data_IF_037144081969
#
_entry.id   IF_037144081969
#
_cell.length_a   1.000
_cell.length_b   1.000
_cell.length_c   1.000
_cell.angle_alpha   90.00
_cell.angle_beta   90.00
_cell.angle_gamma   90.00
#
_symmetry.space_group_name_H-M   'P 1'
#
loop_
_entity.id
_entity.type
_entity.pdbx_description
1 polymer ?
#
# COMPACT_ATOMS: atom_id res chain seq x y z
N UNK A 1 -7.36 5.16 10.26
CA UNK A 1 -6.00 4.31 10.41
C UNK A 1 -5.46 4.49 12.00
N UNK A 2 -6.29 5.34 12.55
CA UNK A 2 -5.86 5.54 14.25
C UNK A 2 -5.59 4.93 15.28
N UNK A 3 -6.08 3.55 15.13
CA UNK A 3 -5.73 3.01 16.61
C UNK A 3 -4.89 1.70 16.65
N UNK A 4 -4.24 1.70 15.86
CA UNK A 4 -3.38 0.38 15.69
C UNK A 4 -1.60 0.60 15.98
N UNK A 5 -1.48 1.52 15.32
CA UNK A 5 0.32 2.29 15.26
C UNK A 5 0.94 3.06 16.38
N UNK A 6 0.07 3.14 17.61
CA UNK A 6 0.06 3.52 19.10
C UNK A 6 1.42 2.66 19.70
N UNK A 7 2.20 1.25 19.45
CA UNK A 7 2.81 0.91 20.37
C UNK A 7 3.82 0.17 19.47
N UNK A 8 5.07 0.34 19.06
CA UNK A 8 6.23 0.07 18.34
C UNK A 8 6.16 -0.11 17.18
N UNK A 9 5.97 1.11 16.44
CA UNK A 9 7.21 0.74 14.75
C UNK A 9 8.23 -0.08 14.86
N UNK A 10 8.39 -1.60 13.99
CA UNK A 10 9.35 -2.27 13.96
C UNK A 10 10.47 -1.19 13.44
N UNK A 11 11.57 -1.22 14.59
CA UNK A 11 12.56 -0.50 14.97
C UNK A 11 13.38 -0.10 12.97
N UNK A 12 12.87 0.72 12.32
CA UNK A 12 13.88 0.68 11.40
C UNK A 12 15.22 0.85 11.65
N UNK A 13 16.04 0.29 10.86
CA UNK A 13 17.48 -0.08 11.28
C UNK A 13 17.79 1.49 11.09
N UNK A 14 18.62 1.75 12.30
CA UNK A 14 19.30 3.46 12.22
C UNK A 14 20.36 3.48 11.62
N UNK A 15 20.38 2.96 10.71
CA UNK A 15 21.51 2.91 9.52
C UNK A 15 21.11 2.78 8.20
N UNK A 16 20.08 2.41 7.77
CA UNK A 16 19.42 2.93 6.76
C UNK A 16 19.56 4.44 6.08
N UNK A 17 20.66 4.25 4.96
CA UNK A 17 21.21 5.60 4.63
C UNK A 17 20.18 6.42 3.44
N UNK A 18 19.88 4.98 2.39
CA UNK A 18 18.95 5.18 1.30
C UNK A 18 17.50 5.76 1.27
N UNK A 19 17.14 7.13 0.62
CA UNK A 19 15.95 7.70 0.59
C UNK A 19 15.03 6.58 0.31
N UNK A 20 13.52 6.38 0.43
CA UNK A 20 12.21 5.72 0.63
C UNK A 20 11.15 6.37 -0.64
N UNK A 21 10.68 5.32 -1.12
CA UNK A 21 9.78 5.66 -1.89
C UNK A 21 8.13 5.18 -1.35
N UNK A 22 7.50 5.89 -0.84
CA UNK A 22 6.16 5.24 0.46
C UNK A 22 5.23 5.72 -0.30
N UNK A 23 3.92 4.74 -0.94
CA UNK A 23 3.00 4.96 -1.47
C UNK A 23 1.85 4.66 -0.15
N UNK A 24 0.50 5.60 -0.24
CA UNK A 24 -0.85 5.20 0.30
C UNK A 24 -1.87 5.32 -0.14
N UNK A 25 -2.15 4.45 -0.70
CA UNK A 25 -4.02 4.35 -1.05
C UNK A 25 -4.62 4.50 -0.30
N UNK A 26 -5.68 5.58 -0.56
CA UNK A 26 -6.86 5.36 0.21
C UNK A 26 -6.58 6.28 1.74
N UNK A 27 -5.98 7.32 1.52
CA UNK A 27 -5.38 8.55 2.74
C UNK A 27 -6.80 8.44 3.89
N UNK A 28 -7.45 8.45 3.29
CA UNK A 28 -8.67 8.75 4.59
C UNK A 28 -8.60 10.17 5.55
N UNK A 29 -8.66 10.40 6.46
CA UNK A 29 -8.95 11.80 7.22
C UNK A 29 -7.77 11.87 8.21
N UNK A 30 -6.69 11.00 8.36
CA UNK A 30 -5.53 10.80 9.36
C UNK A 30 -4.10 10.29 8.41
N UNK A 31 -3.18 11.59 8.80
CA UNK A 31 -1.92 10.67 8.43
C UNK A 31 -0.86 10.77 9.38
N UNK A 32 -1.33 10.22 10.28
CA UNK A 32 0.13 10.30 11.68
C UNK A 32 0.70 9.50 11.52
N UNK A 33 0.51 8.05 10.53
CA UNK A 33 1.64 7.00 10.13
C UNK A 33 2.28 7.29 9.49
N UNK A 34 1.84 7.77 8.25
CA UNK A 34 2.78 8.64 7.31
C UNK A 34 4.29 9.78 7.72
N UNK A 35 3.22 10.11 8.70
CA UNK A 35 4.34 11.88 9.40
C UNK A 35 5.46 11.01 10.42
N UNK A 36 4.82 9.87 11.19
CA UNK A 36 5.40 9.26 11.85
C UNK A 36 6.93 8.84 11.17
N UNK A 37 5.91 8.39 9.70
CA UNK A 37 7.61 7.45 9.15
C UNK A 37 8.15 8.32 8.64
N UNK A 38 8.19 9.84 7.56
CA UNK A 38 8.79 10.98 7.62
C UNK A 38 9.87 11.78 8.67
N UNK A 39 9.20 10.95 9.79
CA UNK A 39 10.21 11.85 11.05
C UNK A 39 11.60 10.63 11.01
N UNK A 40 11.67 9.14 10.58
CA UNK A 40 12.83 8.75 10.73
C UNK A 40 13.13 8.15 9.43
N UNK A 41 12.56 8.37 8.35
CA UNK A 41 13.05 7.76 6.95
C UNK A 41 14.25 8.77 6.68
N UNK A 42 15.04 8.40 5.86
CA UNK A 42 16.17 9.53 5.36
C UNK A 42 16.08 10.54 4.82
N UNK A 43 16.51 11.81 4.64
CA UNK A 43 16.16 12.83 3.99
C UNK A 43 16.09 12.64 2.40
N UNK A 44 15.13 12.86 1.67
CA UNK A 44 15.11 12.89 0.44
C UNK A 44 13.87 11.52 0.17
N UNK A 45 13.43 10.71 0.82
CA UNK A 45 12.30 10.13 1.02
C UNK A 45 11.56 10.43 0.32
N UNK A 46 10.52 10.16 -0.63
CA UNK A 46 9.07 10.67 -0.94
C UNK A 46 8.16 9.72 -0.93
N UNK A 47 6.66 10.24 -0.40
CA UNK A 47 5.36 9.88 -0.30
C UNK A 47 4.44 10.80 -1.28
N UNK A 48 4.08 9.53 -1.99
CA UNK A 48 2.98 9.83 -2.92
C UNK A 48 1.55 9.21 -2.20
N UNK A 49 0.30 9.43 -2.46
CA UNK A 49 -0.71 9.44 -2.05
C UNK A 49 -2.29 10.01 -3.10
N UNK A 50 -2.93 8.60 -2.70
CA UNK A 50 -3.75 8.49 -4.02
C UNK A 50 -5.51 8.45 -3.07
N UNK A 51 -6.27 9.31 -3.37
CA UNK A 51 -7.51 8.92 -3.16
C UNK A 51 -7.88 9.82 -4.00
N UNK A 52 -9.27 9.77 -3.77
CA UNK A 52 -10.73 10.19 -5.09
C UNK A 52 -11.50 11.59 -4.23
N UNK A 53 -10.78 11.43 -2.50
CA UNK A 53 -11.63 12.58 -2.03
C UNK A 53 -10.43 13.85 -2.07
N UNK A 54 -11.02 15.17 -2.70
CA UNK A 54 -9.73 15.82 -2.47
C UNK A 54 -10.11 17.00 -1.02
N UNK A 55 -11.01 17.24 -0.36
CA UNK A 55 -10.85 18.33 0.96
C UNK A 55 -10.40 17.78 1.70
N UNK A 56 -10.29 17.60 2.50
CA UNK A 56 -9.57 17.39 3.59
C UNK A 56 -8.24 16.54 3.20
N UNK A 57 -8.23 15.29 2.83
CA UNK A 57 -7.27 14.06 1.99
C UNK A 57 -5.91 14.76 1.82
N UNK A 58 -6.39 16.06 0.64
CA UNK A 58 -5.55 16.81 -0.22
C UNK A 58 -4.85 17.27 0.49
N UNK A 59 -5.79 18.37 1.28
CA UNK A 59 -4.92 19.17 2.91
C UNK A 59 -4.01 18.54 3.37
N UNK A 60 -4.49 17.38 3.78
CA UNK A 60 -3.64 16.55 4.69
C UNK A 60 -2.35 15.94 4.15
N UNK A 61 -2.48 15.48 3.01
CA UNK A 61 -1.40 14.65 2.12
C UNK A 61 -0.21 15.71 1.98
N UNK A 62 -0.42 16.86 1.20
CA UNK A 62 0.28 17.83 0.06
C UNK A 62 1.29 18.40 1.42
N UNK A 63 1.30 17.93 2.57
CA UNK A 63 1.87 18.72 3.66
C UNK A 63 3.44 18.28 3.52
N UNK A 64 3.80 16.75 3.28
CA UNK A 64 5.00 16.27 3.19
C UNK A 64 5.32 15.29 1.85
N UNK A 65 3.71 14.91 1.03
CA UNK A 65 3.99 14.45 -0.29
C UNK A 65 2.76 14.46 -1.25
N UNK A 66 3.07 13.73 -2.40
CA UNK A 66 2.33 14.28 -3.49
C UNK A 66 1.20 13.49 -3.63
N UNK A 67 -0.06 14.55 -3.87
CA UNK A 67 -1.48 14.09 -3.84
C UNK A 67 -2.14 13.92 -5.13
N UNK A 68 -2.59 12.37 -5.45
CA UNK A 68 -3.56 11.89 -6.42
C UNK A 68 -4.61 12.03 -6.35
N UNK A 69 -5.78 12.84 -7.19
CA UNK A 69 -7.36 12.91 -7.04
C UNK A 69 -7.91 11.24 -7.66
N UNK A 70 -7.46 10.29 -7.04
CA UNK A 70 -8.30 9.56 -8.34
C UNK A 70 -7.82 7.91 -6.91
N UNK A 71 -9.08 6.86 -6.80
CA UNK A 71 -8.68 5.80 -6.92
C UNK A 71 -7.83 4.75 -7.44
N UNK A 72 -7.31 4.04 -6.86
CA UNK A 72 -6.32 3.21 -7.42
C UNK A 72 -6.93 1.37 -7.13
N UNK A 73 -6.83 0.85 -8.55
CA UNK A 73 -7.30 -0.64 -8.25
C UNK A 73 -6.98 -1.30 -9.11
N UNK A 74 -7.67 -2.54 -9.32
CA UNK A 74 -7.29 -3.48 -10.41
C UNK A 74 -7.34 -3.16 -12.14
N UNK A 75 -8.06 -2.14 -12.57
CA UNK A 75 -8.21 -2.10 -13.79
C UNK A 75 -8.59 -0.40 -14.06
N UNK A 76 -8.03 0.55 -14.62
CA UNK A 76 -8.49 1.87 -15.16
C UNK A 76 -10.03 2.07 -15.52
N UNK A 77 -10.77 2.09 -15.01
CA UNK A 77 -12.41 2.79 -15.58
C UNK A 77 -12.88 3.75 -14.17
N UNK A 78 -13.94 4.00 -15.06
CA UNK A 78 -15.18 4.74 -14.11
C UNK A 78 -15.89 3.53 -13.24
N UNK A 79 -15.77 3.58 -11.88
CA UNK A 79 -16.68 2.82 -11.07
C UNK A 79 -17.24 3.57 -9.57
N UNK A 80 -18.44 2.92 -9.27
CA UNK A 80 -18.66 3.36 -8.06
C UNK A 80 -17.63 2.94 -6.93
N UNK A 81 -17.04 3.83 -6.17
CA UNK A 81 -16.69 3.49 -4.53
C UNK A 81 -17.11 4.35 -3.70
N UNK A 82 -17.29 3.26 -2.12
CA UNK A 82 -17.41 3.97 -1.10
C UNK A 82 -16.56 4.97 -0.39
N UNK A 83 -16.98 6.46 -0.68
CA UNK A 83 -15.80 6.88 -0.01
C UNK A 83 -16.77 7.91 1.36
N UNK A 84 -15.95 8.63 1.46
CA UNK A 84 -16.18 8.75 3.44
C UNK A 84 -16.22 10.34 3.12
N UNK A 85 -17.77 10.62 3.52
CA UNK A 85 -18.01 12.16 3.89
C UNK A 85 -18.85 12.87 4.43
N UNK A 86 -18.25 13.91 5.50
CA UNK A 86 -19.19 14.20 6.62
C UNK A 86 -19.34 12.98 7.69
N UNK A 87 -17.96 12.05 8.08
CA UNK A 87 -18.25 10.99 8.67
C UNK A 87 -19.06 9.71 8.00
N UNK A 88 -19.62 10.00 7.47
CA UNK A 88 -20.67 8.56 6.27
C UNK A 88 -19.63 8.01 5.28
N UNK A 89 -19.92 6.89 4.73
CA UNK A 89 -19.97 6.49 3.69
C UNK A 89 -20.79 6.20 2.37
N UNK A 90 -20.63 7.00 1.36
CA UNK A 90 -21.71 7.29 0.36
C UNK A 90 -20.83 6.94 -0.69
N UNK A 91 -22.13 6.08 -1.88
CA UNK A 91 -21.38 5.61 -3.39
C UNK A 91 -21.25 6.62 -3.93
N UNK A 92 -19.76 6.63 -4.46
CA UNK A 92 -19.41 7.99 -5.72
C UNK A 92 -18.96 7.45 -6.76
N UNK A 93 -19.10 8.04 -8.25
CA UNK A 93 -18.61 7.53 -9.45
C UNK A 93 -17.10 8.19 -9.01
N UNK A 94 -16.22 7.30 -9.42
CA UNK A 94 -14.91 7.90 -9.20
C UNK A 94 -13.74 7.35 -10.10
N UNK A 95 -13.23 7.71 -10.63
CA UNK A 95 -12.26 7.49 -11.58
C UNK A 95 -10.67 6.55 -10.98
N UNK A 96 -10.58 5.14 -11.10
CA UNK A 96 -10.03 4.43 -10.60
C UNK A 96 -8.92 4.24 -11.95
N UNK A 97 -7.64 4.48 -11.42
CA UNK A 97 -6.55 4.10 -12.14
C UNK A 97 -5.97 2.46 -12.28
N UNK A 98 -5.62 1.88 -13.11
CA UNK A 98 -4.42 0.70 -12.61
C UNK A 98 -3.49 1.05 -11.94
N UNK A 99 -3.21 0.07 -10.70
CA UNK A 99 -2.41 -0.36 -9.94
C UNK A 99 -0.86 0.35 -10.51
N UNK A 100 -0.66 -0.81 -11.42
CA UNK A 100 0.46 -1.12 -11.89
C UNK A 100 0.96 0.06 -13.08
N UNK A 101 -0.21 1.11 -13.78
CA UNK A 101 -0.15 1.60 -14.46
C UNK A 101 0.20 2.99 -13.86
N UNK A 102 -0.58 3.59 -12.43
CA UNK A 102 -0.30 4.29 -11.53
C UNK A 102 1.39 4.38 -11.05
N UNK A 103 1.95 3.21 -10.32
CA UNK A 103 3.11 2.92 -10.22
C UNK A 103 4.24 3.06 -11.24
N UNK A 104 3.76 2.73 -12.83
CA UNK A 104 5.03 2.49 -13.60
C UNK A 104 5.31 3.89 -14.38
N UNK A 105 4.27 4.06 -14.72
CA UNK A 105 3.77 5.29 -15.44
C UNK A 105 3.95 7.23 -15.16
N UNK A 106 2.47 7.11 -13.92
CA UNK A 106 2.53 8.17 -13.16
C UNK A 106 3.26 8.53 -12.09
N UNK A 107 3.92 7.48 -11.14
CA UNK A 107 4.85 7.76 -10.17
C UNK A 107 6.75 7.75 -10.62
N UNK A 108 6.41 6.70 -11.87
CA UNK A 108 7.77 6.69 -12.75
C UNK A 108 9.03 5.98 -12.10
N UNK A 109 8.33 5.40 -10.99
CA UNK A 109 9.86 4.48 -10.02
C UNK A 109 10.06 3.29 -10.29
N UNK A 110 10.95 2.31 -10.40
CA UNK A 110 10.72 0.60 -9.83
C UNK A 110 10.63 0.50 -9.36
N UNK A 111 11.12 0.29 -8.03
CA UNK A 111 11.60 -0.20 -6.82
C UNK A 111 10.78 0.68 -6.04
N UNK A 112 9.68 0.47 -4.82
CA UNK A 112 8.66 0.78 -3.53
C UNK A 112 8.64 0.38 -2.62
N UNK A 113 9.21 1.10 -1.91
CA UNK A 113 10.01 0.42 -0.38
C UNK A 113 8.67 0.13 0.90
N UNK A 114 7.92 0.50 0.42
CA UNK A 114 6.01 0.42 1.06
C UNK A 114 5.22 0.97 0.53
N UNK A 115 4.28 0.33 0.81
CA UNK A 115 2.88 0.59 -0.16
C UNK A 115 2.16 0.65 1.01
N UNK A 116 0.86 1.09 0.85
CA UNK A 116 -0.33 0.88 1.78
C UNK A 116 -1.80 1.09 1.19
N UNK A 117 -2.34 -0.28 1.22
CA UNK A 117 -3.50 -0.43 0.41
C UNK A 117 -4.67 -0.47 1.05
N UNK A 118 -5.51 0.59 1.46
CA UNK A 118 -6.89 1.08 1.54
C UNK A 118 -7.64 0.96 0.62
N UNK A 119 -8.46 0.36 -0.56
CA UNK A 119 -8.55 0.61 -1.46
C UNK A 119 -10.73 0.36 -1.56
N UNK A 120 -10.87 0.35 -0.53
CA UNK A 120 -12.51 0.73 -0.25
C UNK A 120 -13.07 -0.97 -1.00
N UNK A 121 -12.38 -2.22 -1.24
CA UNK A 121 -12.93 -3.10 -1.91
C UNK A 121 -12.31 -3.45 -2.94
N UNK A 122 -11.87 -2.51 -3.75
CA UNK A 122 -10.75 -2.58 -5.21
C UNK A 122 -9.54 -3.26 -4.90
N UNK A 123 -9.15 -3.61 -3.71
CA UNK A 123 -7.94 -4.68 -3.42
C UNK A 123 -8.18 -5.83 -3.69
N UNK A 124 -9.49 -6.62 -4.24
CA UNK A 124 -9.32 -8.16 -4.57
C UNK A 124 -9.23 -7.96 -6.15
N UNK A 125 -9.03 -6.89 -6.54
CA UNK A 125 -8.99 -7.18 -8.21
C UNK A 125 -7.39 -6.96 -7.91
N UNK A 126 -6.50 -6.65 -7.38
CA UNK A 126 -5.41 -6.33 -7.23
C UNK A 126 -4.24 -7.10 -6.40
N UNK A 127 -5.04 -8.47 -6.37
CA UNK A 127 -4.29 -9.82 -5.49
C UNK A 127 -3.30 -10.80 -6.52
N UNK A 128 -3.92 -10.41 -8.01
CA UNK A 128 -2.84 -11.27 -9.01
C UNK A 128 -1.85 -10.36 -8.97
N UNK A 129 -1.71 -9.19 -8.98
CA UNK A 129 -0.25 -8.17 -9.14
C UNK A 129 0.45 -8.68 -8.32
N UNK A 130 0.75 -9.10 -7.58
CA UNK A 130 1.23 -9.68 -6.71
C UNK A 130 2.56 -10.85 -6.92
N UNK A 131 1.48 -11.79 -7.51
CA UNK A 131 1.93 -12.81 -8.05
C UNK A 131 2.97 -13.21 -8.63
N UNK A 132 4.35 -14.22 -8.83
CA UNK A 132 5.13 -14.37 -9.66
C UNK A 132 4.47 -14.68 -10.81
N UNK A 133 5.54 -13.72 -11.79
CA UNK A 133 4.72 -13.23 -13.39
C UNK A 133 3.35 -12.69 -13.02
N UNK A 134 3.45 -11.97 -12.17
CA UNK A 134 1.97 -10.86 -12.51
C UNK A 134 2.59 -9.86 -12.87
N UNK A 135 1.05 -8.78 -12.49
CA UNK A 135 1.07 -7.87 -13.04
C UNK A 135 2.80 -6.93 -12.52
N UNK A 136 2.54 -6.69 -11.60
CA UNK A 136 4.16 -5.90 -11.25
C UNK A 136 5.11 -6.10 -11.70
N UNK A 137 5.41 -7.98 -12.06
CA UNK A 137 6.19 -7.86 -12.51
C UNK A 137 6.38 -7.71 -14.01
N UNK A 138 5.14 -7.92 -14.65
CA UNK A 138 5.36 -7.37 -15.83
C UNK A 138 5.66 -6.07 -16.30
N UNK A 139 5.15 -5.14 -15.49
CA UNK A 139 5.71 -4.17 -15.65
C UNK A 139 7.31 -3.56 -14.81
N UNK A 140 7.98 -4.71 -14.67
CA UNK A 140 8.91 -4.40 -14.06
C UNK A 140 9.28 -3.62 -12.42
N UNK A 141 8.17 -3.48 -12.02
CA UNK A 141 8.05 -2.78 -10.42
C UNK A 141 8.43 -4.04 -9.62
N UNK A 142 9.01 -3.35 -8.42
CA UNK A 142 9.59 -4.09 -7.38
C UNK A 142 9.16 -3.53 -5.63
N UNK A 143 7.82 -4.33 -5.28
CA UNK A 143 7.75 -3.74 -3.85
C UNK A 143 8.53 -4.49 -2.84
N UNK A 144 9.32 -3.58 -1.97
CA UNK A 144 9.67 -4.23 -0.82
C UNK A 144 9.45 -4.65 0.57
N UNK A 145 8.06 -4.02 0.72
CA UNK A 145 6.84 -3.91 1.81
C UNK A 145 5.52 -3.40 1.11
N UNK A 146 4.38 -4.16 1.23
CA UNK A 146 2.87 -3.25 1.35
C UNK A 146 2.42 -3.99 2.69
N UNK A 147 1.27 -3.15 3.01
CA UNK A 147 0.54 -3.05 4.08
C UNK A 147 -1.04 -3.48 3.41
N UNK A 148 -2.19 -4.04 3.22
CA UNK A 148 -3.13 -4.44 2.63
C UNK A 148 -3.96 -4.59 3.67
N UNK A 149 -4.89 -3.48 3.95
CA UNK A 149 -6.53 -3.59 4.33
C UNK A 149 -7.63 -4.36 3.16
N UNK A 150 -7.89 -5.86 4.17
CA UNK A 150 -8.85 -6.31 2.97
C UNK A 150 -9.96 -6.35 4.13
N UNK A 151 -10.99 -5.46 3.24
CA UNK A 151 -12.52 -5.16 3.21
C UNK A 151 -13.18 -6.13 3.81
N UNK A 152 -14.14 -6.23 4.23
CA UNK A 152 -14.94 -6.91 4.82
C UNK A 152 -15.53 -7.70 3.84
N UNK A 153 -15.32 -9.28 3.59
CA UNK A 153 -15.49 -10.25 2.20
C UNK A 153 -17.05 -11.17 2.24
N UNK A 154 -17.52 -10.95 1.04
CA UNK A 154 -18.43 -11.94 0.60
C UNK A 154 -17.65 -13.29 0.21
N UNK A 155 -18.79 -14.07 -0.16
CA UNK A 155 -18.15 -15.57 0.15
C UNK A 155 -17.47 -15.71 -1.11
N UNK A 156 -17.59 -15.07 -2.53
CA UNK A 156 -16.57 -15.04 -3.45
C UNK A 156 -15.50 -14.28 -2.90
N UNK A 157 -15.24 -13.46 -2.68
CA UNK A 157 -14.55 -12.78 -1.62
C UNK A 157 -13.28 -13.33 -0.91
N UNK A 158 -14.12 -14.05 -0.11
CA UNK A 158 -13.46 -14.80 0.33
C UNK A 158 -12.93 -16.30 0.01
N UNK A 159 -12.75 -16.81 -0.99
CA UNK A 159 -12.16 -17.80 -2.03
C UNK A 159 -11.30 -16.91 -2.87
N UNK A 160 -11.43 -15.46 -3.32
CA UNK A 160 -10.22 -15.03 -3.70
C UNK A 160 -8.92 -14.62 -3.01
N UNK A 161 -9.05 -13.84 -1.74
CA UNK A 161 -8.73 -14.10 -0.36
C UNK A 161 -7.71 -15.32 -0.01
N UNK A 162 -8.51 -16.48 0.12
CA UNK A 162 -8.13 -17.69 0.13
C UNK A 162 -7.03 -18.00 -0.91
N UNK A 163 -7.36 -18.12 -2.53
CA UNK A 163 -6.19 -18.12 -3.16
C UNK A 163 -5.29 -17.47 -3.01
N UNK A 164 -5.51 -16.01 -2.92
CA UNK A 164 -4.55 -15.08 -2.62
C UNK A 164 -3.21 -15.32 -1.75
N UNK A 165 -3.80 -15.69 -0.85
CA UNK A 165 -2.86 -16.16 0.46
C UNK A 165 -2.09 -17.20 0.31
N UNK A 166 -2.71 -18.54 -0.82
CA UNK A 166 -1.81 -19.75 -0.70
C UNK A 166 -1.13 -19.03 -1.96
N UNK A 167 -1.50 -18.64 -2.89
CA UNK A 167 -0.06 -18.54 -4.66
C UNK A 167 1.18 -17.46 -3.76
N UNK A 168 0.57 -16.67 -2.96
CA UNK A 168 1.85 -15.71 -2.26
C UNK A 168 2.84 -16.68 -1.59
N UNK A 169 2.03 -17.95 -0.49
CA UNK A 169 3.02 -18.53 -0.06
C UNK A 169 3.55 -19.78 -0.97
N UNK A 170 3.02 -20.11 -2.06
CA UNK A 170 3.39 -20.81 -2.98
C UNK A 170 4.85 -20.20 -3.78
N UNK A 171 4.70 -18.72 -4.14
CA UNK A 171 5.98 -17.74 -4.94
C UNK A 171 6.84 -17.70 -3.97
N UNK A 172 7.03 -17.87 -2.52
CA UNK A 172 8.02 -17.53 -1.51
C UNK A 172 8.41 -16.21 -2.03
N UNK A 173 7.70 -15.11 -2.63
CA UNK A 173 8.66 -14.04 -2.65
C UNK A 173 7.95 -13.32 -1.09
N UNK A 174 6.68 -13.14 -1.37
CA UNK A 174 6.77 -12.04 0.40
C UNK A 174 6.43 -13.32 0.91
N UNK A 175 6.68 -13.21 2.52
CA UNK A 175 6.27 -13.90 4.04
C UNK A 175 4.97 -12.20 4.50
N UNK A 176 4.07 -13.21 5.01
CA UNK A 176 3.45 -12.20 5.52
C UNK A 176 3.14 -12.08 7.68
N UNK A 177 3.10 -11.02 7.41
CA UNK A 177 3.60 -10.90 9.19
C UNK A 177 1.93 -10.01 9.58
N UNK A 178 1.76 -10.76 11.09
CA UNK A 178 1.33 -10.06 12.04
C UNK A 178 -0.29 -9.35 11.54
N UNK A 179 -1.09 -10.46 11.02
CA UNK A 179 -2.49 -10.77 10.91
C UNK A 179 -3.23 -10.11 12.06
N UNK A 180 -3.84 -8.62 11.83
CA UNK A 180 -4.81 -8.56 12.41
C UNK A 180 -6.07 -8.33 12.22
N UNK A 181 -7.39 -8.86 12.92
CA UNK A 181 -8.60 -9.03 12.83
C UNK A 181 -8.98 -7.80 13.09
N UNK A 182 -10.04 -6.74 12.57
CA UNK A 182 -10.88 -6.22 13.13
C UNK A 182 -12.33 -5.98 12.04
N UNK A 183 -13.00 -4.87 12.23
CA UNK A 183 -13.99 -4.91 11.00
C UNK A 183 -13.27 -5.34 9.59
N UNK A 184 -11.57 -5.02 8.75
CA UNK A 184 -12.00 -5.36 7.64
C UNK A 184 -9.94 -6.17 8.67
N UNK A 185 -9.32 -6.89 8.18
CA UNK A 185 -8.23 -8.11 7.99
C UNK A 185 -7.42 -6.77 7.29
N UNK A 186 -5.73 -6.87 8.09
CA UNK A 186 -4.41 -6.40 8.14
C UNK A 186 -3.29 -7.21 7.67
N UNK A 187 -2.92 -6.88 7.00
CA UNK A 187 -1.67 -7.75 6.64
C UNK A 187 -0.55 -6.59 6.16
N UNK A 188 0.72 -7.29 6.83
CA UNK A 188 1.77 -6.94 6.04
C UNK A 188 2.98 -7.95 5.84
N UNK A 189 3.41 -7.60 4.43
CA UNK A 189 4.44 -8.25 3.50
C UNK A 189 5.73 -8.07 3.23
N UNK A 190 6.53 -8.18 3.38
CA UNK A 190 7.79 -8.14 3.01
C UNK A 190 8.60 -9.14 2.04
N UNK A 191 9.11 -8.57 0.84
CA UNK A 191 9.59 -9.23 0.06
C UNK A 191 11.12 -9.83 0.15
N UNK A 192 11.22 -11.21 0.51
CA UNK A 192 12.13 -12.00 0.72
C UNK A 192 13.36 -12.47 -0.85
N UNK A 193 12.81 -12.26 -2.03
CA UNK A 193 13.06 -12.74 -2.92
C UNK A 193 14.15 -11.78 -3.75
N UNK A 194 13.82 -10.27 -3.65
CA UNK A 194 14.42 -9.22 -4.27
C UNK A 194 15.64 -8.80 -2.79
N UNK A 195 17.00 -8.87 -3.91
CA UNK A 195 18.03 -8.28 -3.10
C UNK A 195 18.34 -7.04 -2.89
N UNK A 196 17.94 -6.05 -3.22
CA UNK A 196 18.26 -4.75 -3.02
C UNK A 196 16.61 -4.95 -1.40
N UNK A 197 15.32 -5.31 -1.36
CA UNK A 197 14.64 -5.25 -0.27
C UNK A 197 15.09 -5.95 0.66
N UNK A 198 15.73 -7.18 0.52
CA UNK A 198 16.49 -7.80 1.67
C UNK A 198 17.81 -6.89 2.16
N UNK A 199 18.61 -6.94 1.37
CA UNK A 199 19.87 -5.76 2.04
C UNK A 199 19.31 -4.80 2.65
N UNK A 200 18.23 -3.96 2.50
CA UNK A 200 17.96 -2.48 3.17
C UNK A 200 16.68 -3.00 4.20
N UNK A 201 16.28 -4.15 4.42
CA UNK A 201 15.33 -4.24 5.29
C UNK A 201 15.61 -5.14 6.37
N UNK A 202 16.45 -6.67 5.70
CA UNK A 202 16.75 -7.78 6.50
C UNK A 202 17.89 -8.32 7.39
N UNK A 203 18.61 -7.59 6.47
CA UNK A 203 20.43 -7.13 7.02
C UNK A 203 20.74 -6.55 7.30
N UNK A 204 20.99 -6.26 8.88
CA UNK A 204 22.10 -5.55 9.34
C UNK A 204 23.12 -4.92 8.61
N UNK A 205 23.85 -4.14 7.99
CA UNK A 205 24.74 -3.37 7.83
C UNK A 205 25.59 -3.63 9.32
N UNK A 206 26.31 -4.32 9.37
CA UNK A 206 27.65 -4.58 10.63
C UNK A 206 28.33 -3.12 9.89
N UNK A 207 28.75 -2.68 11.17
CA UNK A 207 29.48 -1.18 10.75
C UNK A 207 31.10 -1.79 10.71
#
# INVERSE_FOLDING_TARGET
MTVLLRNRACDTPTDQKDPSVIVTLGIGHDTAAEEALLKVLPAGSKFYGADPMHEVNEMLYTKFGYYFPFAVGGSSKVSTASVLINNSYVPRSVVHIDFAYFLAEILGHKVYDDVWIDAEGAEYEMFPYFYRGGKLDQSGLTLCQFNMEVHYPDDAKKKMFHAFIFEILRGNRYAFFRPVQGAHMRLYFLNFSDKHCVSKYIFRKTK
#
